data_IF_053081441098
#
_entry.id   IF_053081441098
#
_cell.length_a   1.000
_cell.length_b   1.000
_cell.length_c   1.000
_cell.angle_alpha   90.00
_cell.angle_beta   90.00
_cell.angle_gamma   90.00
#
_symmetry.space_group_name_H-M   'P 1'
#
loop_
_entity.id
_entity.type
_entity.pdbx_description
1 polymer ?
#
# COMPACT_ATOMS: atom_id res chain seq x y z
N UNK A 1 4.39 27.61 2.70
CA UNK A 1 6.19 26.56 2.76
C UNK A 1 5.82 25.39 3.00
N UNK A 2 5.92 24.24 2.05
CA UNK A 2 5.85 23.27 2.48
C UNK A 2 6.72 22.18 3.30
N UNK A 3 5.87 22.00 4.39
CA UNK A 3 6.69 21.11 5.51
C UNK A 3 6.39 19.82 5.16
N UNK A 4 6.67 19.38 4.14
CA UNK A 4 7.47 18.03 4.03
C UNK A 4 8.27 17.46 3.93
N UNK A 5 8.71 16.38 4.71
CA UNK A 5 7.85 15.36 5.47
C UNK A 5 7.55 16.31 6.69
N UNK A 6 6.81 15.61 7.61
CA UNK A 6 6.25 16.26 8.86
C UNK A 6 6.97 16.15 9.93
N UNK A 7 7.10 16.70 10.68
CA UNK A 7 7.75 16.45 11.73
C UNK A 7 7.81 15.34 12.40
N UNK A 8 7.14 14.42 12.53
CA UNK A 8 6.44 13.41 13.12
C UNK A 8 7.28 12.29 11.77
N UNK A 9 8.09 11.34 12.09
CA UNK A 9 8.72 10.12 10.82
C UNK A 9 8.05 8.66 11.68
N UNK A 10 6.76 7.82 11.07
CA UNK A 10 5.81 7.10 11.53
C UNK A 10 7.31 5.90 11.10
N UNK A 11 7.18 5.29 11.85
CA UNK A 11 7.89 3.66 11.54
C UNK A 11 6.82 2.50 11.78
N UNK A 12 6.34 2.07 10.90
CA UNK A 12 5.40 1.24 10.30
C UNK A 12 6.24 -0.03 9.66
N UNK A 13 6.40 -1.62 10.26
CA UNK A 13 6.22 -2.57 9.52
C UNK A 13 5.27 -2.92 8.01
N UNK A 14 6.18 -3.54 7.51
CA UNK A 14 6.37 -4.09 6.17
C UNK A 14 4.67 -4.10 6.01
N UNK A 15 4.05 -4.87 7.03
CA UNK A 15 2.79 -5.12 6.62
C UNK A 15 2.10 -3.40 7.18
N UNK A 16 1.89 -3.15 8.09
CA UNK A 16 1.50 -1.63 8.49
C UNK A 16 1.73 -0.63 7.18
N UNK A 17 3.20 -0.49 6.62
CA UNK A 17 3.19 -0.12 5.25
C UNK A 17 2.52 -0.37 4.18
N UNK A 18 2.16 -1.70 4.35
CA UNK A 18 1.19 -2.24 3.31
C UNK A 18 -0.29 -1.60 3.33
N UNK A 19 -1.00 -2.10 4.50
CA UNK A 19 -2.12 -1.44 4.72
C UNK A 19 -1.97 0.25 4.25
N UNK A 20 -1.22 1.24 5.13
CA UNK A 20 -1.15 2.29 4.78
C UNK A 20 -1.34 3.10 3.09
N UNK A 21 -0.74 1.93 2.30
CA UNK A 21 -0.59 2.15 0.85
C UNK A 21 -2.16 1.29 0.22
N UNK A 22 -2.65 0.24 0.76
CA UNK A 22 -4.04 0.23 0.44
C UNK A 22 -4.79 1.34 0.68
N UNK A 23 -4.88 1.73 2.01
CA UNK A 23 -5.79 2.61 2.22
C UNK A 23 -5.39 4.30 1.53
N UNK A 24 -4.19 4.30 1.66
CA UNK A 24 -4.22 5.67 0.38
C UNK A 24 -4.83 5.47 -0.73
N UNK A 25 -4.68 4.02 -1.65
CA UNK A 25 -5.07 3.91 -2.56
C UNK A 25 -7.26 4.32 -2.81
N UNK A 26 -7.18 3.90 -1.74
CA UNK A 26 -8.89 3.63 -1.39
C UNK A 26 -9.16 5.23 -1.46
N UNK A 27 -8.66 5.55 -0.64
CA UNK A 27 -8.87 6.94 -0.38
C UNK A 27 -9.04 8.37 -1.63
N UNK A 28 -7.99 7.91 -2.08
CA UNK A 28 -7.46 8.26 -3.71
C UNK A 28 -8.94 8.09 -4.55
N UNK A 29 -9.20 7.01 -4.60
CA UNK A 29 -10.03 6.27 -5.61
C UNK A 29 -11.71 6.74 -5.30
N UNK A 30 -12.13 6.90 -4.12
CA UNK A 30 -12.99 7.55 -3.37
C UNK A 30 -13.35 8.98 -3.71
N UNK A 31 -12.16 9.77 -3.49
CA UNK A 31 -12.35 11.16 -3.67
C UNK A 31 -12.62 11.72 -5.42
N UNK A 32 -12.13 10.61 -5.89
CA UNK A 32 -12.00 10.61 -7.76
C UNK A 32 -13.96 10.41 -8.18
N UNK A 33 -14.66 9.89 -7.31
CA UNK A 33 -15.76 9.34 -7.76
C UNK A 33 -16.01 7.84 -7.77
N UNK A 34 -14.69 7.11 -7.27
CA UNK A 34 -14.80 5.56 -8.17
C UNK A 34 -14.70 4.84 -9.53
N UNK A 35 -14.25 6.18 -10.33
CA UNK A 35 -14.42 5.65 -11.52
C UNK A 35 -13.75 4.83 -12.46
N UNK A 36 -12.40 4.74 -11.82
CA UNK A 36 -11.23 3.62 -12.21
C UNK A 36 -11.56 2.18 -12.02
N UNK A 37 -11.90 1.69 -13.09
CA UNK A 37 -12.21 0.39 -12.84
C UNK A 37 -10.78 -0.68 -12.88
N UNK A 38 -9.44 -0.50 -13.01
CA UNK A 38 -8.46 -0.92 -12.78
C UNK A 38 -7.63 -0.69 -11.33
N UNK A 39 -8.50 0.98 -11.00
CA UNK A 39 -7.97 0.94 -9.23
C UNK A 39 -8.90 -0.32 -8.67
N UNK A 40 -10.43 0.01 -8.66
CA UNK A 40 -10.97 -1.00 -8.36
C UNK A 40 -11.07 -2.33 -8.22
N UNK A 41 -10.32 -3.05 -9.18
CA UNK A 41 -9.81 -4.05 -9.87
C UNK A 41 -8.96 -4.97 -9.13
N UNK A 42 -7.59 -3.71 -8.64
CA UNK A 42 -6.55 -3.92 -7.95
C UNK A 42 -6.87 -3.67 -6.39
N UNK A 43 -7.72 -2.89 -6.21
CA UNK A 43 -8.23 -2.71 -4.66
C UNK A 43 -8.96 -4.17 -4.25
N UNK A 44 -9.35 -4.93 -5.42
CA UNK A 44 -9.91 -6.16 -5.12
C UNK A 44 -8.75 -7.11 -5.06
N UNK A 45 -7.55 -7.14 -5.45
CA UNK A 45 -6.53 -7.92 -5.57
C UNK A 45 -6.03 -8.09 -3.90
N UNK A 46 -5.36 -6.55 -3.79
CA UNK A 46 -4.81 -6.60 -2.67
C UNK A 46 -5.69 -6.34 -1.39
N UNK A 47 -6.73 -5.98 -1.23
CA UNK A 47 -7.70 -6.21 0.04
C UNK A 47 -7.86 -7.57 0.78
N UNK A 48 -7.02 -6.98 2.34
CA UNK A 48 -6.52 -8.10 3.39
C UNK A 48 -7.61 -8.41 3.86
N UNK A 49 -9.03 -7.33 3.78
CA UNK A 49 -9.94 -7.98 4.72
C UNK A 49 -11.38 -9.39 3.86
N UNK A 50 -10.76 -10.12 3.10
CA UNK A 50 -11.30 -10.56 2.11
C UNK A 50 -11.41 -11.90 2.66
N UNK A 51 -10.03 -12.45 3.55
CA UNK A 51 -9.65 -13.66 3.99
C UNK A 51 -9.65 -13.58 5.63
N UNK A 52 -9.81 -14.28 6.49
CA UNK A 52 -10.34 -14.46 7.71
C UNK A 52 -9.07 -14.27 8.51
N UNK A 53 -7.75 -14.65 7.67
CA UNK A 53 -6.07 -15.09 8.24
C UNK A 53 -5.34 -13.62 8.00
N UNK A 54 -6.34 -12.14 7.48
CA UNK A 54 -5.62 -10.92 7.30
C UNK A 54 -4.32 -11.31 6.58
N UNK A 55 -4.44 -12.65 5.27
CA UNK A 55 -3.63 -12.40 4.16
C UNK A 55 -4.20 -11.46 3.06
N UNK A 56 -3.16 -10.97 2.08
CA UNK A 56 -4.15 -10.33 0.79
C UNK A 56 -4.48 -11.18 -0.04
N UNK A 57 -5.68 -10.56 -0.68
CA UNK A 57 -6.37 -11.28 -1.59
C UNK A 57 -5.73 -12.44 -2.31
N UNK A 58 -4.63 -12.10 -2.99
CA UNK A 58 -3.80 -12.35 -3.34
C UNK A 58 -2.32 -12.69 -3.06
N UNK A 59 -1.80 -13.81 -2.68
CA UNK A 59 -0.58 -14.39 -2.35
C UNK A 59 0.62 -14.18 -3.37
N UNK A 60 0.53 -13.50 -4.37
CA UNK A 60 2.11 -13.21 -5.52
C UNK A 60 1.80 -11.82 -5.22
N UNK A 61 0.52 -10.88 -4.50
CA UNK A 61 1.05 -9.69 -4.27
C UNK A 61 1.62 -9.15 -3.39
N UNK A 62 1.71 -9.91 -1.93
CA UNK A 62 2.14 -9.96 -1.23
C UNK A 62 4.06 -9.97 -1.05
N UNK A 63 4.44 -10.65 -2.49
CA UNK A 63 5.85 -10.95 -3.07
C UNK A 63 6.16 -9.95 -3.81
N UNK A 64 5.41 -9.50 -4.46
CA UNK A 64 5.53 -8.10 -5.33
C UNK A 64 5.68 -7.01 -4.19
N UNK A 65 5.37 -6.49 -3.53
CA UNK A 65 5.36 -5.71 -2.28
C UNK A 65 6.84 -5.75 -1.54
N UNK A 66 6.81 -7.15 -1.41
CA UNK A 66 8.23 -7.39 -0.24
C UNK A 66 9.38 -6.79 -1.90
N UNK A 67 9.34 -7.07 -2.71
CA UNK A 67 9.89 -6.69 -3.93
C UNK A 67 10.53 -5.44 -3.94
N UNK A 68 9.36 -4.79 -3.70
CA UNK A 68 9.20 -3.31 -3.94
C UNK A 68 9.62 -2.55 -2.72
N UNK A 69 9.68 -2.87 -1.37
CA UNK A 69 9.96 -2.86 0.01
C UNK A 69 11.66 -2.83 0.17
N UNK A 70 12.42 -3.89 -0.54
CA UNK A 70 13.33 -4.36 -0.75
C UNK A 70 13.63 -3.35 -2.16
N UNK A 71 13.84 -3.05 -2.94
CA UNK A 71 13.83 -1.84 -3.62
C UNK A 71 14.20 -0.49 -3.26
N UNK A 72 13.66 -0.24 -2.21
CA UNK A 72 13.75 1.38 -1.89
C UNK A 72 14.86 0.66 -0.98
N UNK A 73 14.83 -0.07 0.48
CA UNK A 73 15.75 -0.20 1.41
C UNK A 73 16.98 -0.27 0.76
N UNK A 74 17.41 -1.21 -0.40
CA UNK A 74 18.83 -1.02 -0.74
C UNK A 74 19.13 0.11 -1.76
N UNK A 75 18.24 1.22 -1.34
CA UNK A 75 18.50 2.17 -2.41
C UNK A 75 18.82 3.80 -1.49
N UNK A 76 18.73 3.12 -0.11
CA UNK A 76 19.32 3.80 1.28
C UNK A 76 21.07 3.41 1.95
N UNK A 77 21.39 2.32 0.77
CA UNK A 77 22.76 2.16 0.99
C UNK A 77 24.04 2.00 0.36
N UNK A 78 23.86 3.40 -0.76
CA UNK A 78 24.96 3.45 -1.47
C UNK A 78 25.24 5.10 -1.32
#
# INVERSE_FOLDING_TARGET
MNHFPPTEIRNLNELEAFDAMIAFIRAYWELRGKTSDDIANLLSNIDRNVWANGVPGDPASWGDWQIAVSSVLRTNGS
#
